data_IF_426532342525
#
_entry.id   IF_426532342525
#
_cell.length_a   1.000
_cell.length_b   1.000
_cell.length_c   1.000
_cell.angle_alpha   90.00
_cell.angle_beta   90.00
_cell.angle_gamma   90.00
#
_symmetry.space_group_name_H-M   'P 1'
#
loop_
_entity.id
_entity.type
_entity.pdbx_description
1 polymer ?
#
# COMPACT_ATOMS: atom_id res chain seq x y z
N UNK A 1 -1.37 -6.41 4.17
CA UNK A 1 0.05 -5.82 3.66
C UNK A 1 -0.05 -4.18 3.33
N UNK A 2 0.55 -3.55 4.15
CA UNK A 2 0.76 -2.65 4.19
C UNK A 2 1.09 -2.06 2.28
N UNK A 3 2.28 -2.68 1.98
CA UNK A 3 2.86 -2.02 0.52
C UNK A 3 1.74 -2.73 -0.73
N UNK A 4 0.62 -3.57 -0.74
CA UNK A 4 -0.73 -3.93 -1.06
C UNK A 4 -1.96 -3.13 -1.49
N UNK A 5 -1.83 -2.24 -0.07
CA UNK A 5 -3.16 -1.43 0.31
C UNK A 5 -2.67 0.07 -0.35
N UNK A 6 -3.90 0.31 -0.91
CA UNK A 6 -4.37 1.56 -1.42
C UNK A 6 -4.31 2.55 -0.46
N UNK A 7 -3.35 3.31 0.13
CA UNK A 7 -3.47 4.72 1.61
C UNK A 7 -4.64 5.29 0.96
N UNK A 8 -4.84 5.81 -0.52
CA UNK A 8 -5.87 6.93 -0.74
C UNK A 8 -7.33 6.08 -0.74
N UNK A 9 -7.56 4.63 -1.31
CA UNK A 9 -9.15 4.54 -1.00
C UNK A 9 -9.26 2.94 -0.72
N UNK A 10 -8.23 2.57 -0.07
CA UNK A 10 -8.20 0.95 0.73
C UNK A 10 -8.32 -0.06 -0.23
N UNK A 11 -7.96 0.03 -1.18
CA UNK A 11 -8.00 -0.95 -2.44
C UNK A 11 -7.30 -2.22 -2.09
N UNK A 12 -6.94 -3.21 -2.33
CA UNK A 12 -5.82 -4.25 -1.80
C UNK A 12 -5.27 -4.54 -3.44
N UNK A 13 -4.14 -4.19 -3.85
CA UNK A 13 -3.87 -4.78 -5.28
C UNK A 13 -3.16 -6.10 -5.23
N UNK A 14 -3.52 -7.10 -5.47
CA UNK A 14 -2.76 -8.78 -5.35
C UNK A 14 -1.27 -8.99 -5.96
N UNK A 15 -1.80 -8.38 -6.87
CA UNK A 15 -0.44 -8.65 -8.25
C UNK A 15 0.70 -7.85 -7.89
N UNK A 16 0.46 -7.00 -7.02
CA UNK A 16 1.96 -6.33 -7.16
C UNK A 16 3.38 -6.72 -6.44
N UNK A 17 4.24 -6.58 -7.06
CA UNK A 17 5.37 -7.73 -6.93
C UNK A 17 6.84 -6.39 -6.69
N UNK A 18 7.62 -7.34 -5.86
CA UNK A 18 8.51 -6.30 -4.96
C UNK A 18 9.62 -5.58 -6.24
N UNK A 19 9.53 -6.08 -7.30
CA UNK A 19 9.67 -4.86 -8.75
C UNK A 19 9.30 -3.83 -9.23
N UNK A 20 7.89 -4.00 -8.69
CA UNK A 20 7.09 -2.65 -8.83
C UNK A 20 7.25 -1.70 -8.41
N UNK A 21 7.97 -1.12 -8.46
CA UNK A 21 8.92 0.17 -7.01
C UNK A 21 7.73 1.25 -7.28
N UNK A 22 6.88 1.60 -7.84
CA UNK A 22 5.83 2.33 -8.28
C UNK A 22 4.37 1.81 -8.06
N UNK A 23 3.38 2.16 -6.80
CA UNK A 23 2.47 1.60 -7.06
C UNK A 23 1.46 2.35 -7.57
N UNK A 24 0.45 1.91 -8.54
CA UNK A 24 -0.48 2.30 -8.94
C UNK A 24 -1.88 2.13 -8.72
N UNK A 25 -2.98 2.34 -7.86
CA UNK A 25 -4.19 2.54 -8.15
C UNK A 25 -5.24 2.44 -9.18
N UNK A 26 -6.05 1.67 -9.54
CA UNK A 26 -7.37 2.26 -10.39
C UNK A 26 -8.04 3.46 -9.86
N UNK A 27 -8.22 4.06 -8.37
CA UNK A 27 -8.37 5.18 -8.08
C UNK A 27 -7.91 6.73 -8.64
N UNK A 28 -6.76 6.32 -9.22
CA UNK A 28 -5.73 7.40 -9.65
C UNK A 28 -4.49 7.97 -9.09
N UNK A 29 -4.79 7.36 -7.69
CA UNK A 29 -3.74 7.31 -6.59
C UNK A 29 -2.14 6.58 -7.19
N UNK A 30 -1.00 7.29 -7.48
CA UNK A 30 0.26 7.06 -7.78
C UNK A 30 0.93 7.58 -6.70
N UNK A 31 2.48 6.53 -6.55
CA UNK A 31 3.33 6.91 -5.06
C UNK A 31 3.91 5.60 -5.29
N UNK A 32 5.18 6.16 -4.70
CA UNK A 32 6.80 4.71 -4.20
C UNK A 32 5.62 4.03 -3.33
N UNK A 33 5.90 2.79 -3.95
CA UNK A 33 5.52 1.54 -3.33
C UNK A 33 5.94 1.70 -1.74
N UNK A 34 6.80 2.01 -1.02
CA UNK A 34 7.67 1.92 0.23
C UNK A 34 6.92 3.36 0.78
N UNK A 35 6.79 4.12 0.00
CA UNK A 35 6.11 5.34 0.69
C UNK A 35 4.28 4.93 1.23
N UNK A 36 3.95 4.58 -0.20
CA UNK A 36 2.36 4.29 0.43
C UNK A 36 2.40 2.83 1.08
N UNK A 37 3.52 1.71 1.68
CA UNK A 37 3.36 1.06 2.63
C UNK A 37 3.52 1.71 4.03
N UNK A 38 5.05 2.90 4.11
CA UNK A 38 4.81 3.43 5.43
C UNK A 38 3.71 4.35 5.73
N UNK A 39 2.68 5.00 4.31
CA UNK A 39 1.46 5.50 5.63
C UNK A 39 0.26 4.60 5.78
N UNK A 40 0.35 3.48 4.91
CA UNK A 40 -0.07 2.54 5.30
C UNK A 40 0.13 2.03 7.41
N UNK A 41 0.95 1.79 7.50
CA UNK A 41 1.69 1.87 8.53
C UNK A 41 1.48 2.32 9.40
N UNK A 42 1.50 4.07 9.02
CA UNK A 42 1.43 5.10 9.93
C UNK A 42 0.09 5.10 10.30
N UNK A 43 -1.08 4.69 9.62
CA UNK A 43 -2.56 4.74 9.55
C UNK A 43 -3.25 3.04 10.24
N UNK A 44 -2.30 2.22 10.35
CA UNK A 44 -2.51 1.55 11.01
C UNK A 44 -2.84 1.43 12.75
N UNK A 45 -4.27 1.15 12.91
CA UNK A 45 -3.99 1.17 14.33
C UNK A 45 -4.39 0.13 15.33
N UNK A 46 -4.05 -1.28 14.82
CA UNK A 46 -4.04 -2.17 15.04
C UNK A 46 -2.77 -3.13 14.70
N UNK A 47 -1.69 -3.30 15.09
CA UNK A 47 -0.93 -4.31 14.91
C UNK A 47 -0.83 -5.75 15.54
N UNK A 48 -1.28 -7.02 14.62
CA UNK A 48 -1.17 -7.92 14.86
C UNK A 48 0.59 -8.45 14.81
N UNK A 49 1.15 -8.77 15.87
CA UNK A 49 2.22 -9.05 15.57
C UNK A 49 1.73 -10.69 15.61
N UNK A 50 2.42 -11.35 14.65
CA UNK A 50 2.33 -12.57 14.56
C UNK A 50 3.18 -13.67 15.70
#
# INVERSE_FOLDING_TARGET
PSSKLCHSCGSIKKDLKLKDRIYKCECGYVADRDYNASLNLRDAKIYNIA
#
